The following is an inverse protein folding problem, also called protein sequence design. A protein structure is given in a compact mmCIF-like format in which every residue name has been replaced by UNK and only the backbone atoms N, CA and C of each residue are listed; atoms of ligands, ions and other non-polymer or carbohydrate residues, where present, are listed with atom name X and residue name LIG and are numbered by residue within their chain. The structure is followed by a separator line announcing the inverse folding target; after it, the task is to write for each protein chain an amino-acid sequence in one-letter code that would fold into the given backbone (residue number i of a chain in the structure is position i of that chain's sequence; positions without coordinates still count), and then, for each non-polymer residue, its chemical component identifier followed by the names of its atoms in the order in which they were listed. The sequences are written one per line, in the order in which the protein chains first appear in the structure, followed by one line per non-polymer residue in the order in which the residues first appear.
data_IF_060289690655
#
_entry.id   IF_060289690655
#
_cell.length_a   1.000
_cell.length_b   1.000
_cell.length_c   1.000
_cell.angle_alpha   90.00
_cell.angle_beta   90.00
_cell.angle_gamma   90.00
#
_symmetry.space_group_name_H-M   'P 1'
#
loop_
_entity.id
_entity.type
_entity.pdbx_description
1 polymer ?
#
# COMPACT_ATOMS: atom_id res chain seq x y z
N UNK A 1 -6.33 -2.99 -11.13
CA UNK A 1 -6.46 -4.32 -9.76
C UNK A 1 -6.28 -5.68 -10.08
N UNK A 2 -5.39 -6.26 -9.95
CA UNK A 2 -5.34 -7.74 -9.69
C UNK A 2 -5.87 -8.62 -9.06
N UNK A 3 -7.22 -9.75 -9.82
CA UNK A 3 -7.55 -10.49 -9.27
C UNK A 3 -7.11 -11.45 -9.02
N UNK A 4 -5.72 -12.08 -9.33
CA UNK A 4 -4.58 -12.88 -9.36
C UNK A 4 -4.01 -12.99 -7.90
N UNK A 5 -4.76 -12.53 -6.65
CA UNK A 5 -4.08 -12.72 -5.38
C UNK A 5 -4.77 -13.25 -4.01
N UNK A 6 -4.08 -14.32 -3.78
CA UNK A 6 -4.80 -14.63 -2.45
C UNK A 6 -4.79 -14.11 -1.08
N UNK A 7 -5.76 -13.65 -0.53
CA UNK A 7 -5.78 -12.28 0.49
C UNK A 7 -5.23 -13.41 2.05
N UNK A 8 -5.19 -12.56 2.76
CA UNK A 8 -5.14 -12.88 3.80
C UNK A 8 -6.05 -12.32 5.22
N UNK A 9 -6.39 -13.51 6.23
CA UNK A 9 -7.40 -12.76 7.03
C UNK A 9 -6.85 -11.64 8.47
N UNK A 10 -5.10 -11.88 8.00
CA UNK A 10 -4.57 -10.93 8.98
C UNK A 10 -3.98 -11.48 10.71
N UNK A 11 -5.36 -11.81 11.20
CA UNK A 11 -5.17 -13.01 12.38
C UNK A 11 -4.46 -12.19 13.39
N UNK A 12 -3.53 -12.38 14.09
CA UNK A 12 -2.69 -11.92 15.20
C UNK A 12 -1.06 -11.40 14.23
N UNK A 13 -1.57 -11.29 12.90
CA UNK A 13 0.24 -11.00 12.24
C UNK A 13 0.06 -9.47 12.73
N UNK A 14 1.07 -8.98 13.28
CA UNK A 14 1.46 -7.39 13.36
C UNK A 14 2.26 -6.84 12.83
N UNK A 15 1.98 -7.38 11.69
CA UNK A 15 2.32 -6.45 10.18
C UNK A 15 1.41 -6.51 9.04
N UNK A 16 -0.06 -6.79 9.12
CA UNK A 16 -0.77 -7.01 8.56
C UNK A 16 -1.69 -5.28 8.14
N UNK A 17 -1.32 -4.42 8.75
CA UNK A 17 -1.96 -3.09 8.40
C UNK A 17 -0.70 -2.47 7.46
N UNK A 18 0.13 -3.29 6.76
CA UNK A 18 0.88 -2.71 6.04
C UNK A 18 0.97 -4.17 4.63
N UNK A 19 0.27 -4.94 4.85
CA UNK A 19 0.23 -5.97 3.77
C UNK A 19 -1.04 -5.99 2.50
N UNK A 20 -0.75 -5.85 1.37
CA UNK A 20 -1.54 -5.42 0.48
C UNK A 20 -2.96 -6.90 0.54
N UNK A 21 -2.04 -7.97 0.55
CA UNK A 21 -2.88 -9.29 0.72
C UNK A 21 -4.51 -9.20 2.28
N UNK A 22 -3.94 -8.08 2.96
CA UNK A 22 -5.00 -7.54 4.14
C UNK A 22 -5.84 -6.63 3.78
N UNK A 23 -4.99 -5.50 3.46
CA UNK A 23 -6.05 -4.40 3.02
C UNK A 23 -6.52 -4.22 1.44
N UNK A 24 -6.64 -5.56 0.90
CA UNK A 24 -7.27 -5.46 -0.54
C UNK A 24 -8.55 -5.29 -0.62
N UNK A 25 -9.47 -5.04 -1.35
CA UNK A 25 -10.93 -4.98 -1.76
C UNK A 25 -10.84 -6.31 -2.47
N UNK A 26 -12.35 -6.64 -1.80
CA UNK A 26 -12.44 -8.60 -1.95
C UNK A 26 -13.44 -7.57 -3.20
N UNK A 27 -13.35 -8.30 -4.18
CA UNK A 27 -14.11 -8.15 -5.59
C UNK A 27 -14.63 -9.47 -6.12
N UNK A 28 -16.09 -9.86 -5.66
CA UNK A 28 -16.59 -11.55 -6.13
C UNK A 28 -15.97 -12.24 -5.17
N UNK A 29 -15.76 -13.20 -6.13
CA UNK A 29 -14.87 -14.34 -5.50
C UNK A 29 -13.45 -14.39 -5.64
N UNK A 30 -13.05 -14.32 -4.59
CA UNK A 30 -11.43 -14.32 -4.15
C UNK A 30 -10.82 -15.53 -3.29
N UNK A 31 -9.53 -16.30 -3.00
CA UNK A 31 -8.96 -17.30 -2.91
C UNK A 31 -8.42 -16.36 -1.27
N UNK A 32 -8.56 -17.32 -0.09
CA UNK A 32 -7.88 -16.71 1.11
C UNK A 32 -7.19 -17.86 1.67
N UNK A 33 -5.83 -17.40 2.26
CA UNK A 33 -5.27 -18.52 2.92
C UNK A 33 -5.98 -19.26 4.13
N UNK A 34 -5.51 -20.23 4.43
CA UNK A 34 -6.94 -21.46 5.10
C UNK A 34 -5.72 -21.34 7.05
N UNK A 35 -4.72 -20.55 6.72
CA UNK A 35 -3.88 -20.47 8.31
C UNK A 35 -2.99 -19.23 7.61
N UNK A 36 -2.72 -18.75 9.10
CA UNK A 36 -1.99 -17.20 8.95
C UNK A 36 -0.94 -17.54 8.48
N UNK A 37 0.34 -16.94 6.73
CA UNK A 37 0.96 -17.50 6.70
C UNK A 37 2.13 -16.56 7.59
N UNK A 38 2.39 -15.99 8.63
CA UNK A 38 3.02 -15.13 9.47
C UNK A 38 3.83 -16.42 10.61
N UNK A 39 4.92 -16.56 10.30
CA UNK A 39 5.45 -16.92 11.31
C UNK A 39 5.90 -16.14 12.61
N UNK A 40 5.67 -16.89 13.89
CA UNK A 40 5.97 -15.50 14.89
C UNK A 40 7.49 -16.23 15.19
N UNK A 41 7.74 -16.97 15.50
CA UNK A 41 9.18 -18.03 16.04
C UNK A 41 10.07 -16.79 14.82
N UNK A 42 10.26 -16.56 13.72
CA UNK A 42 11.16 -16.03 13.09
C UNK A 42 10.66 -14.50 12.66
N UNK A 43 9.58 -13.94 12.96
CA UNK A 43 8.62 -12.50 13.45
C UNK A 43 8.60 -12.10 11.57
N UNK A 44 8.17 -12.94 10.69
CA UNK A 44 8.48 -12.61 9.48
C UNK A 44 7.09 -14.00 8.58
N UNK A 45 7.17 -12.60 7.54
CA UNK A 45 6.11 -13.73 6.85
C UNK A 45 6.69 -13.37 5.09
N UNK A 46 6.26 -15.21 4.50
CA UNK A 46 6.94 -15.15 3.01
C UNK A 46 6.04 -14.20 2.19
N UNK A 47 4.70 -14.43 2.19
CA UNK A 47 3.84 -14.04 1.57
C UNK A 47 3.32 -12.29 2.04
N UNK A 48 4.41 -11.92 2.96
CA UNK A 48 4.40 -10.25 2.92
C UNK A 48 3.87 -9.76 1.82
N UNK A 49 2.97 -8.77 1.41
CA UNK A 49 2.95 -7.98 -0.18
C UNK A 49 3.32 -6.73 0.39
N UNK A 50 4.32 -5.40 0.96
CA UNK A 50 4.35 -4.42 1.31
C UNK A 50 3.07 -3.44 0.40
N UNK A 51 2.08 -2.95 0.99
CA UNK A 51 1.48 -1.64 0.35
C UNK A 51 1.90 -0.97 0.30
N UNK A 52 2.65 -0.41 -0.11
CA UNK A 52 3.38 0.74 -0.80
C UNK A 52 2.29 0.95 -1.65
N UNK A 53 2.24 2.61 -1.45
CA UNK A 53 1.27 3.48 -2.42
C UNK A 53 1.84 3.43 -3.74
N UNK A 54 0.90 3.04 -5.08
CA UNK A 54 1.17 2.91 -6.74
C UNK A 54 1.85 4.52 -6.73
N UNK A 55 3.25 4.41 -7.59
CA UNK A 55 3.44 5.60 -7.94
C UNK A 55 2.73 6.31 -9.09
N UNK A 56 1.66 6.33 -9.25
CA UNK A 56 -0.01 6.76 -10.30
C UNK A 56 -0.63 7.36 -8.73
N UNK A 57 -0.94 7.20 -7.47
CA UNK A 57 -1.34 7.99 -6.65
C UNK A 57 -0.44 8.72 -6.35
N UNK A 58 1.26 8.58 -5.65
CA UNK A 58 1.92 9.79 -5.33
C UNK A 58 2.06 10.73 -6.84
N UNK A 59 1.85 10.40 -7.74
CA UNK A 59 1.56 11.14 -9.26
C UNK A 59 0.21 12.32 -9.05
N UNK A 60 -0.79 11.31 -8.47
CA UNK A 60 -1.96 12.32 -8.30
C UNK A 60 -2.23 12.99 -7.70
N UNK A 61 -1.03 12.68 -6.86
CA UNK A 61 -1.44 13.58 -4.80
C UNK A 61 -0.17 15.15 -5.12
N UNK A 62 0.90 14.67 -5.78
CA UNK A 62 1.51 15.32 -6.12
C UNK A 62 1.34 16.49 -7.42
N UNK A 63 0.74 16.51 -8.01
CA UNK A 63 -0.11 17.06 -8.95
C UNK A 63 -1.35 17.96 -8.34
N UNK A 64 -1.71 17.20 -7.05
CA UNK A 64 -2.76 18.23 -6.38
C UNK A 64 -2.28 19.35 -5.95
N UNK A 65 -1.38 19.42 -4.98
CA UNK A 65 -0.11 19.64 -4.12
C UNK A 65 0.70 21.20 -5.44
N UNK A 66 1.19 20.97 -6.43
CA UNK A 66 1.25 21.65 -7.24
C UNK A 66 -0.05 22.66 -7.59
N UNK A 67 -1.22 22.27 -8.14
CA UNK A 67 -2.24 23.16 -8.07
C UNK A 67 -2.34 24.33 -7.14
N UNK A 68 -2.81 23.35 -5.80
CA UNK A 68 -3.04 24.09 -4.38
C UNK A 68 -1.69 25.32 -4.18
N UNK A 69 -0.29 25.11 -4.71
CA UNK A 69 0.50 25.87 -4.56
C UNK A 69 0.42 27.35 -5.43
N UNK A 70 -0.13 27.37 -6.51
CA UNK A 70 -0.19 28.40 -7.58
C UNK A 70 0.81 27.30 -8.51
N UNK A 71 1.07 26.23 -9.01
CA UNK A 71 1.82 25.82 -10.05
C UNK A 71 3.38 26.53 -10.04
N UNK A 72 3.91 26.32 -9.20
CA UNK A 72 6.04 26.45 -8.69
C UNK A 72 6.13 25.98 -9.82
N UNK A 73 7.49 26.70 -10.47
CA UNK A 73 8.23 26.73 -11.39
C UNK A 73 9.10 25.66 -10.20
N UNK A 74 10.35 24.43 -10.56
CA UNK A 74 11.53 23.76 -9.97
C UNK A 74 11.36 23.56 -8.67
N UNK A 75 9.77 23.37 -8.09
CA UNK A 75 9.58 22.41 -6.59
C UNK A 75 8.98 21.08 -7.19
N UNK A 76 8.88 20.30 -7.86
CA UNK A 76 8.59 19.47 -8.33
C UNK A 76 9.04 17.88 -7.61
N UNK A 77 10.24 17.94 -7.55
CA UNK A 77 10.99 17.08 -6.45
C UNK A 77 10.55 17.23 -4.95
N UNK A 78 10.35 18.38 -4.55
CA UNK A 78 9.84 18.57 -3.05
C UNK A 78 8.42 18.41 -2.99
N UNK A 79 7.60 18.66 -3.84
CA UNK A 79 6.07 18.10 -3.59
C UNK A 79 6.01 16.22 -4.29
N UNK A 80 6.91 15.75 -4.79
CA UNK A 80 6.82 14.48 -4.80
C UNK A 80 7.01 14.16 -3.69
N UNK A 81 7.94 14.17 -2.79
CA UNK A 81 8.72 13.72 -1.58
C UNK A 81 7.45 14.05 -0.69
N UNK A 82 6.43 14.92 -0.75
CA UNK A 82 5.39 15.54 0.48
C UNK A 82 4.40 14.76 -0.35
N UNK A 83 4.25 14.38 -1.14
CA UNK A 83 2.95 13.58 -1.79
C UNK A 83 2.94 11.99 -1.50
N UNK A 84 4.60 11.65 -1.63
CA UNK A 84 4.50 10.54 -0.41
C UNK A 84 5.25 10.04 0.83
N UNK A 85 5.18 11.05 1.21
CA UNK A 85 5.22 11.09 3.22
C UNK A 85 3.74 10.81 3.45
N UNK A 86 2.72 11.66 2.72
CA UNK A 86 1.78 12.04 2.51
C UNK A 86 0.85 10.52 2.68
N UNK A 87 0.72 9.84 1.88
CA UNK A 87 0.58 8.09 1.44
C UNK A 87 1.34 6.99 1.70
N UNK A 88 2.42 7.38 2.13
CA UNK A 88 2.78 6.39 3.35
C UNK A 88 2.27 5.66 4.88
N UNK A 89 0.92 6.40 4.59
CA UNK A 89 0.56 6.37 6.00
C UNK A 89 0.26 4.90 6.20
#
# INVERSE_FOLDING_TARGET
MSSDITLCAGGDCPIKQKCYRFLAEILGRQDFFGQLPYNFDTNSCEYFWENRPDKGEIRLRAYQIWQEKGCPEGKSTEIWLQAEKERSR
#
